data_IF_020879862868
#
_entry.id   IF_020879862868
#
_cell.length_a   1.000
_cell.length_b   1.000
_cell.length_c   1.000
_cell.angle_alpha   90.00
_cell.angle_beta   90.00
_cell.angle_gamma   90.00
#
_symmetry.space_group_name_H-M   'P 1'
#
loop_
_entity.id
_entity.type
_entity.pdbx_description
1 polymer ?
#
# COMPACT_ATOMS: atom_id res chain seq x y z
N UNK A 1 -65.94 18.56 19.89
CA UNK A 1 -66.02 17.69 18.74
C UNK A 1 -64.58 18.76 18.19
N UNK A 2 -62.93 18.14 19.00
CA UNK A 2 -62.02 18.66 18.30
C UNK A 2 -61.16 17.87 17.55
N UNK A 3 -60.89 18.22 15.90
CA UNK A 3 -60.27 17.57 15.14
C UNK A 3 -58.77 17.68 15.39
N UNK A 4 -57.75 16.82 15.83
CA UNK A 4 -56.10 17.17 15.48
C UNK A 4 -55.70 16.29 14.72
N UNK A 5 -55.33 16.98 13.87
CA UNK A 5 -54.16 16.57 12.41
C UNK A 5 -53.57 15.50 12.90
N UNK A 6 -52.90 14.78 12.49
CA UNK A 6 -52.03 13.80 12.25
C UNK A 6 -50.79 13.92 11.58
N UNK A 7 -50.39 14.21 12.34
CA UNK A 7 -48.82 14.82 12.15
C UNK A 7 -48.12 13.68 10.98
N UNK A 8 -47.96 13.46 9.76
CA UNK A 8 -47.08 12.54 9.19
C UNK A 8 -46.04 13.01 9.32
N UNK A 9 -45.30 11.85 9.86
CA UNK A 9 -43.55 11.99 10.28
C UNK A 9 -43.29 11.27 9.09
N UNK A 10 -42.92 12.37 8.06
CA UNK A 10 -41.81 11.58 6.48
C UNK A 10 -40.57 11.17 7.20
N UNK A 11 -40.66 9.43 7.01
CA UNK A 11 -38.86 9.15 7.34
C UNK A 11 -38.08 9.16 5.80
N UNK A 12 -37.38 11.00 6.46
CA UNK A 12 -35.87 10.50 4.64
C UNK A 12 -35.78 9.36 4.97
N UNK A 13 -36.09 8.90 3.83
CA UNK A 13 -34.82 7.78 3.24
C UNK A 13 -33.96 7.81 2.61
N UNK A 14 -32.85 8.40 3.13
CA UNK A 14 -31.62 9.31 2.58
C UNK A 14 -31.43 8.93 1.49
N UNK A 15 -31.49 9.05 -0.05
CA UNK A 15 -31.18 8.55 -1.65
C UNK A 15 -29.87 7.64 -0.98
N UNK A 16 -30.09 6.64 -1.32
CA UNK A 16 -28.83 5.25 -1.51
C UNK A 16 -27.57 6.33 -2.25
N UNK A 17 -27.04 7.25 -1.98
CA UNK A 17 -25.85 7.32 -3.00
C UNK A 17 -24.59 6.48 -4.10
N UNK A 18 -25.22 6.90 -5.05
CA UNK A 18 -24.79 5.73 -6.25
C UNK A 18 -23.44 6.37 -6.15
N UNK A 19 -22.84 5.59 -5.82
CA UNK A 19 -21.50 6.07 -6.32
C UNK A 19 -20.08 4.43 -7.06
N UNK A 20 -19.58 5.62 -7.82
CA UNK A 20 -18.52 4.76 -8.93
C UNK A 20 -18.21 4.00 -8.26
N UNK A 21 -17.90 2.62 -9.19
CA UNK A 21 -17.00 1.44 -8.34
C UNK A 21 -15.84 1.47 -7.26
N UNK A 22 -14.92 2.52 -7.81
CA UNK A 22 -13.77 2.93 -7.22
C UNK A 22 -13.86 3.62 -6.27
N UNK A 23 -15.01 4.85 -5.96
CA UNK A 23 -14.87 5.20 -4.68
C UNK A 23 -15.66 4.45 -3.89
N UNK A 24 -16.69 3.89 -3.87
CA UNK A 24 -17.09 2.36 -3.00
C UNK A 24 -16.01 1.81 -2.77
N UNK A 25 -15.16 0.98 -3.10
CA UNK A 25 -13.69 0.39 -2.89
C UNK A 25 -13.09 0.99 -1.99
N UNK A 26 -12.67 2.37 -2.05
CA UNK A 26 -12.21 3.15 -1.64
C UNK A 26 -12.86 3.62 0.26
N UNK A 27 -13.99 3.62 -0.09
CA UNK A 27 -14.95 3.94 1.32
C UNK A 27 -14.89 2.38 2.23
N UNK A 28 -15.02 1.18 1.73
CA UNK A 28 -14.62 -0.19 2.00
C UNK A 28 -13.45 -0.13 2.92
N UNK A 29 -12.37 -0.02 1.74
CA UNK A 29 -11.05 0.30 2.37
C UNK A 29 -10.83 1.01 3.43
N UNK A 30 -10.95 2.16 3.66
CA UNK A 30 -10.78 3.25 5.10
C UNK A 30 -11.94 2.84 6.28
N UNK A 31 -12.91 2.09 5.92
CA UNK A 31 -13.88 1.74 6.63
C UNK A 31 -13.40 0.50 7.19
N UNK A 32 -12.73 -0.23 6.60
CA UNK A 32 -12.23 -1.73 7.04
C UNK A 32 -10.28 -1.10 7.73
N UNK A 33 -9.83 -0.36 7.20
CA UNK A 33 -8.35 -0.09 7.78
C UNK A 33 -8.31 0.61 9.39
N UNK A 34 -9.42 1.47 9.26
CA UNK A 34 -10.41 1.87 10.61
C UNK A 34 -10.45 0.93 11.99
N UNK A 35 -11.47 -0.43 11.23
CA UNK A 35 -12.00 -1.47 12.31
C UNK A 35 -10.71 -2.23 12.61
N UNK A 36 -9.70 -2.57 11.63
CA UNK A 36 -8.48 -3.35 11.71
C UNK A 36 -7.98 -2.62 12.74
N UNK A 37 -7.62 -1.02 12.44
CA UNK A 37 -6.75 -0.67 13.27
C UNK A 37 -7.21 -0.69 15.19
N UNK A 38 -8.37 -0.70 15.24
CA UNK A 38 -8.74 -0.39 16.29
C UNK A 38 -9.40 -2.05 16.85
N UNK A 39 -9.80 -2.85 16.64
CA UNK A 39 -9.90 -4.00 16.89
C UNK A 39 -9.27 -5.66 16.59
N UNK A 40 -8.00 -5.21 15.40
CA UNK A 40 -6.92 -6.12 15.04
C UNK A 40 -8.21 -6.76 13.75
N UNK A 41 -7.09 -7.60 13.02
CA UNK A 41 -7.78 -8.12 12.03
C UNK A 41 -8.81 -9.43 12.41
N UNK A 42 -8.01 -10.09 13.16
CA UNK A 42 -9.16 -11.75 14.02
C UNK A 42 -10.67 -10.89 14.88
N UNK A 43 -10.42 -10.00 15.45
CA UNK A 43 -11.59 -9.85 15.86
C UNK A 43 -12.55 -8.74 15.08
N UNK A 44 -12.40 -8.72 13.85
CA UNK A 44 -12.51 -7.64 12.85
C UNK A 44 -13.82 -8.54 11.97
N UNK A 45 -14.78 -7.90 12.25
CA UNK A 45 -16.35 -8.36 10.59
C UNK A 45 -16.50 -8.02 9.54
N UNK A 46 -16.51 -8.70 8.82
CA UNK A 46 -17.43 -7.96 7.43
C UNK A 46 -18.90 -7.07 7.53
N UNK A 47 -19.44 -7.56 8.79
CA UNK A 47 -20.48 -6.58 9.18
C UNK A 47 -20.21 -5.41 9.76
N UNK A 48 -19.09 -5.82 10.63
CA UNK A 48 -18.58 -4.35 11.11
C UNK A 48 -18.15 -3.63 10.39
N UNK A 49 -17.27 -3.97 9.02
CA UNK A 49 -16.55 -2.59 7.97
C UNK A 49 -18.33 -2.07 7.16
N UNK A 50 -18.88 -3.04 7.19
CA UNK A 50 -20.03 -2.71 6.25
C UNK A 50 -21.14 -1.04 6.77
N UNK A 51 -21.34 -1.92 8.23
CA UNK A 51 -21.81 -0.83 9.26
C UNK A 51 -20.96 0.27 9.19
N UNK A 52 -20.23 0.76 9.21
CA UNK A 52 -18.81 1.84 8.91
C UNK A 52 -18.90 2.07 7.94
N UNK A 53 -19.05 1.83 6.83
CA UNK A 53 -18.98 1.68 5.48
C UNK A 53 -20.39 2.35 4.82
N UNK A 54 -21.33 2.05 5.63
CA UNK A 54 -22.89 2.49 5.73
C UNK A 54 -23.11 2.10 4.33
N UNK A 55 -22.92 0.70 4.07
CA UNK A 55 -23.32 -0.27 2.84
C UNK A 55 -23.72 -1.99 3.86
N UNK A 56 -24.39 -2.50 3.00
CA UNK A 56 -24.85 -3.59 3.84
C UNK A 56 -23.84 -4.69 3.53
N UNK A 57 -24.03 -5.95 3.97
CA UNK A 57 -22.69 -6.67 3.98
C UNK A 57 -22.69 -7.33 2.48
N UNK A 58 -24.06 -7.23 1.81
CA UNK A 58 -24.13 -7.83 0.36
C UNK A 58 -23.27 -6.71 -0.29
N UNK A 59 -23.20 -5.82 -0.25
CA UNK A 59 -22.64 -4.61 -0.83
C UNK A 59 -21.23 -4.81 -0.86
N UNK A 60 -20.84 -5.54 0.61
CA UNK A 60 -19.31 -5.50 0.49
C UNK A 60 -19.03 -6.89 -0.18
N UNK A 61 -19.58 -7.96 -0.29
CA UNK A 61 -19.34 -8.95 -1.14
C UNK A 61 -19.27 -8.66 -2.68
N UNK A 62 -20.48 -7.58 -3.08
CA UNK A 62 -20.10 -6.72 -4.82
C UNK A 62 -18.81 -6.24 -4.92
N UNK A 63 -17.79 -6.25 -3.69
CA UNK A 63 -16.94 -5.60 -4.15
C UNK A 63 -15.62 -6.87 -3.34
N UNK A 64 -15.62 -7.01 -2.51
CA UNK A 64 -14.42 -7.99 -2.08
C UNK A 64 -15.34 -9.46 -1.59
N UNK A 65 -14.70 -10.55 -1.75
CA UNK A 65 -15.09 -11.66 -1.19
C UNK A 65 -14.77 -12.41 -0.28
N UNK A 66 -13.89 -11.66 0.25
CA UNK A 66 -13.72 -11.79 1.60
C UNK A 66 -12.72 -10.63 2.60
N UNK A 67 -12.92 -10.97 4.12
CA UNK A 67 -11.84 -9.82 4.88
C UNK A 67 -10.58 -10.03 4.18
N UNK A 68 -10.19 -11.10 4.36
CA UNK A 68 -8.46 -11.07 3.70
C UNK A 68 -8.02 -10.61 2.25
N UNK A 69 -8.99 -10.23 1.42
CA UNK A 69 -8.99 -9.72 0.36
C UNK A 69 -9.08 -8.13 0.59
N UNK A 70 -9.82 -7.92 1.28
CA UNK A 70 -10.12 -6.47 1.66
C UNK A 70 -8.33 -5.65 2.37
N UNK A 71 -8.00 -6.87 3.17
CA UNK A 71 -6.66 -6.50 4.12
C UNK A 71 -5.72 -6.59 3.09
N UNK A 72 -5.79 -7.18 1.78
CA UNK A 72 -4.80 -7.51 1.27
C UNK A 72 -4.87 -6.18 -0.18
N UNK A 73 -5.67 -5.65 -0.38
CA UNK A 73 -5.98 -4.12 -1.06
C UNK A 73 -5.19 -3.39 0.22
N UNK A 74 -5.31 -3.02 0.76
CA UNK A 74 -5.28 -2.09 1.87
C UNK A 74 -3.19 -2.34 2.09
N UNK A 75 -2.62 -3.50 2.30
CA UNK A 75 -1.62 -3.74 1.71
C UNK A 75 -0.86 -2.98 0.47
N UNK A 76 -1.12 -3.57 -0.30
CA UNK A 76 -0.52 -3.36 -1.66
C UNK A 76 -1.02 -1.47 -1.75
N UNK A 77 -2.00 -1.23 -1.30
CA UNK A 77 -1.96 0.66 -1.44
C UNK A 77 -1.21 1.29 -0.66
N UNK A 78 -0.71 0.74 0.58
CA UNK A 78 -0.03 1.33 1.55
C UNK A 78 1.60 1.71 1.17
N UNK A 79 1.81 -0.13 1.12
CA UNK A 79 3.06 -0.33 0.90
C UNK A 79 4.06 -0.21 -0.68
N UNK A 80 3.36 -0.44 -1.43
CA UNK A 80 3.56 -0.84 -2.45
C UNK A 80 2.81 1.18 -3.73
N UNK A 81 4.16 1.09 -3.94
CA UNK A 81 3.93 2.37 -5.36
C UNK A 81 2.95 2.17 -6.27
N UNK A 82 1.84 3.11 -6.37
CA UNK A 82 0.99 2.38 -6.89
C UNK A 82 1.11 2.58 -8.66
N UNK A 83 1.87 4.14 -8.62
CA UNK A 83 2.36 4.42 -9.97
C UNK A 83 3.18 2.95 -10.88
N UNK A 84 3.15 2.36 -11.82
CA UNK A 84 3.61 1.18 -12.61
C UNK A 84 4.96 1.35 -12.73
N UNK A 85 6.42 0.96 -12.70
CA UNK A 85 7.57 1.22 -12.59
C UNK A 85 8.01 1.66 -14.07
N UNK A 86 6.64 1.35 -15.57
CA UNK A 86 6.44 1.22 -16.73
C UNK A 86 6.32 3.01 -16.91
N UNK A 87 6.12 3.61 -16.08
CA UNK A 87 5.81 5.51 -15.41
C UNK A 87 7.35 6.24 -15.68
N UNK A 88 8.00 5.63 -15.00
CA UNK A 88 9.48 5.76 -15.17
C UNK A 88 10.63 5.76 -15.81
N UNK A 89 9.94 5.20 -17.09
CA UNK A 89 10.81 5.06 -18.57
C UNK A 89 9.60 5.54 -19.66
N UNK A 90 8.45 6.19 -19.52
CA UNK A 90 7.52 6.78 -20.51
C UNK A 90 7.68 8.08 -20.88
N UNK A 91 8.79 8.74 -20.03
CA UNK A 91 9.45 10.05 -20.13
C UNK A 91 10.59 9.89 -21.25
N UNK A 92 10.87 8.66 -21.49
CA UNK A 92 11.66 8.51 -22.92
C UNK A 92 13.60 9.00 -22.09
N UNK A 93 13.74 9.04 -20.82
CA UNK A 93 14.75 9.15 -20.37
C UNK A 93 15.87 7.59 -20.09
N UNK A 94 16.93 7.58 -20.51
CA UNK A 94 17.86 6.58 -20.71
C UNK A 94 18.66 7.03 -19.82
N UNK A 95 18.73 7.83 -18.98
CA UNK A 95 20.33 8.43 -17.97
C UNK A 95 19.18 7.51 -16.41
N UNK A 96 20.34 6.62 -15.92
CA UNK A 96 19.75 5.80 -14.82
C UNK A 96 19.77 6.14 -13.59
N UNK A 97 20.55 7.49 -13.70
CA UNK A 97 20.69 8.67 -12.52
C UNK A 97 19.58 9.15 -12.11
N UNK A 98 18.67 9.53 -13.27
CA UNK A 98 17.33 10.73 -12.95
C UNK A 98 16.21 9.49 -13.09
N UNK A 99 16.31 8.16 -13.48
CA UNK A 99 15.48 6.86 -13.20
C UNK A 99 15.50 6.63 -12.01
N UNK A 100 16.81 6.59 -11.05
CA UNK A 100 16.85 6.40 -9.85
C UNK A 100 16.38 7.24 -8.55
N UNK A 101 16.54 8.08 -9.63
CA UNK A 101 16.12 9.38 -8.37
C UNK A 101 14.55 9.65 -8.38
N UNK A 102 13.61 9.29 -9.34
CA UNK A 102 12.22 8.90 -9.53
C UNK A 102 12.16 7.91 -8.75
N UNK A 103 12.62 6.93 -9.13
CA UNK A 103 12.27 5.46 -8.26
C UNK A 103 12.72 6.12 -6.64
N UNK A 104 13.32 6.23 -6.23
CA UNK A 104 13.46 6.59 -4.67
C UNK A 104 12.75 7.98 -4.72
N UNK A 105 12.61 8.49 -5.09
CA UNK A 105 11.36 9.99 -4.56
C UNK A 105 9.84 8.96 -4.38
N UNK A 106 9.72 8.30 -5.08
CA UNK A 106 8.35 7.03 -5.12
C UNK A 106 8.38 6.38 -3.46
N UNK A 107 9.13 5.70 -3.78
CA UNK A 107 9.54 4.81 -2.19
C UNK A 107 9.29 4.97 -1.30
N UNK A 108 10.02 6.25 -0.75
CA UNK A 108 10.45 7.22 0.07
C UNK A 108 8.84 7.97 0.60
N UNK A 109 8.87 8.29 -0.66
CA UNK A 109 7.16 9.03 -0.22
C UNK A 109 5.98 7.95 -0.04
N UNK A 110 5.63 7.14 -0.93
CA UNK A 110 5.15 5.76 -0.18
C UNK A 110 5.69 5.15 0.89
N UNK A 111 6.41 4.97 1.47
CA UNK A 111 6.79 4.46 2.85
C UNK A 111 7.03 5.60 3.61
N UNK A 112 7.13 6.72 3.52
CA UNK A 112 6.71 7.33 4.72
C UNK A 112 5.76 8.12 4.78
N UNK A 113 4.15 7.44 4.41
CA UNK A 113 3.06 8.10 4.48
C UNK A 113 2.73 7.47 5.75
N UNK A 114 1.79 8.58 6.33
CA UNK A 114 0.82 7.68 7.90
C UNK A 114 0.21 7.02 7.26
N UNK A 115 0.02 6.88 6.40
CA UNK A 115 -1.38 5.04 5.70
C UNK A 115 -0.25 3.95 5.97
N UNK A 116 0.88 3.93 5.01
CA UNK A 116 2.11 3.05 4.99
C UNK A 116 2.10 2.29 6.56
N UNK A 117 2.72 3.32 7.10
CA UNK A 117 3.72 3.19 8.77
C UNK A 117 2.55 2.57 9.55
N UNK A 118 0.84 3.06 9.37
CA UNK A 118 0.28 2.38 10.04
C UNK A 118 -0.26 1.63 9.93
N UNK A 119 0.06 1.06 8.71
CA UNK A 119 -0.63 -0.63 7.85
C UNK A 119 0.55 -1.31 7.93
N UNK A 120 1.67 -1.07 8.31
CA UNK A 120 2.81 -1.31 8.56
C UNK A 120 3.05 -1.95 10.20
N UNK A 121 2.30 -1.17 11.28
CA UNK A 121 1.85 -1.23 12.55
C UNK A 121 1.55 -2.12 12.44
N UNK A 122 -0.01 -2.05 12.00
CA UNK A 122 -1.25 -3.25 11.95
C UNK A 122 -0.60 -4.71 11.67
N UNK A 123 0.39 -4.71 10.81
CA UNK A 123 0.71 -6.09 10.09
C UNK A 123 1.76 -6.84 10.94
N UNK A 124 2.59 -5.59 11.17
CA UNK A 124 3.69 -6.45 12.87
C UNK A 124 2.94 -6.45 14.02
N UNK A 125 1.70 -5.72 14.40
CA UNK A 125 0.65 -6.63 15.17
C UNK A 125 0.03 -7.85 15.34
N UNK A 126 -0.35 -8.23 13.91
CA UNK A 126 -0.93 -9.40 13.82
C UNK A 126 0.03 -10.42 13.47
N UNK A 127 1.26 -10.26 13.41
CA UNK A 127 2.49 -11.15 13.20
C UNK A 127 2.45 -12.58 14.29
N UNK A 128 2.18 -11.85 15.92
CA UNK A 128 1.99 -12.68 16.88
C UNK A 128 1.00 -12.75 16.86
N UNK A 129 -0.32 -12.58 16.76
CA UNK A 129 -1.44 -13.02 16.88
C UNK A 129 -1.90 -14.27 15.57
N UNK A 130 -1.67 -14.07 14.36
CA UNK A 130 -1.77 -14.58 13.09
C UNK A 130 -0.90 -14.77 12.38
N UNK A 131 0.28 -16.01 12.89
CA UNK A 131 1.54 -16.14 11.86
C UNK A 131 1.44 -16.43 10.45
N UNK A 132 0.27 -17.31 10.34
CA UNK A 132 0.22 -18.06 9.27
C UNK A 132 -0.67 -17.31 8.06
N UNK A 133 -1.38 -16.17 8.72
CA UNK A 133 -1.88 -14.85 8.06
C UNK A 133 -1.03 -13.78 7.64
N UNK A 134 -0.23 -13.74 8.49
CA UNK A 134 1.48 -12.86 8.37
C UNK A 134 1.74 -12.90 7.01
N UNK A 135 2.03 -14.97 7.31
CA UNK A 135 3.26 -15.32 6.33
C UNK A 135 2.61 -14.94 4.50
N UNK A 136 1.20 -15.70 4.85
CA UNK A 136 0.38 -15.34 3.68
C UNK A 136 0.44 -14.23 2.56
N UNK A 137 0.45 -13.26 3.62
CA UNK A 137 0.28 -11.57 3.13
C UNK A 137 1.86 -11.16 2.94
N UNK A 138 3.19 -11.74 3.71
CA UNK A 138 4.25 -11.36 3.13
C UNK A 138 4.32 -12.01 2.13
N UNK A 139 3.98 -13.09 1.40
CA UNK A 139 4.54 -13.81 0.49
C UNK A 139 3.37 -12.91 -0.75
N UNK A 140 2.40 -12.71 -0.71
CA UNK A 140 1.60 -12.08 -1.64
C UNK A 140 1.94 -10.37 -2.08
N UNK A 141 2.66 -9.96 -1.16
CA UNK A 141 3.19 -8.31 -1.21
C UNK A 141 4.21 -8.45 -2.08
N UNK A 142 5.28 -10.02 -1.50
CA UNK A 142 6.51 -9.91 -2.19
C UNK A 142 6.49 -10.47 -3.68
N UNK A 143 5.44 -11.25 -3.91
CA UNK A 143 5.20 -11.61 -5.32
C UNK A 143 4.81 -10.66 -6.31
N UNK A 144 3.90 -9.77 -5.47
CA UNK A 144 3.23 -8.56 -6.23
C UNK A 144 4.38 -7.35 -6.66
N UNK A 145 5.09 -6.88 -5.60
CA UNK A 145 6.31 -6.43 -6.02
C UNK A 145 6.93 -6.79 -6.89
N UNK A 146 7.78 -8.38 -6.90
CA UNK A 146 8.39 -9.07 -7.98
C UNK A 146 8.41 -8.83 -9.25
N UNK A 147 6.74 -9.56 -9.45
CA UNK A 147 6.20 -9.04 -11.35
C UNK A 147 6.63 -7.58 -11.43
N UNK A 148 6.67 -6.54 -10.62
CA UNK A 148 6.46 -4.76 -11.07
C UNK A 148 8.28 -4.75 -11.14
N UNK A 149 9.00 -5.51 -10.08
CA UNK A 149 10.39 -5.42 -10.29
C UNK A 149 11.13 -5.66 -11.65
N UNK A 150 10.52 -7.17 -11.63
CA UNK A 150 11.19 -7.98 -12.87
C UNK A 150 11.14 -7.19 -13.99
N UNK A 151 10.01 -6.96 -14.61
CA UNK A 151 9.19 -6.11 -15.60
C UNK A 151 9.92 -4.79 -15.55
N UNK A 152 10.23 -3.90 -14.58
CA UNK A 152 10.83 -2.11 -14.77
C UNK A 152 12.72 -3.35 -15.16
N UNK A 153 13.28 -3.87 -14.62
CA UNK A 153 14.55 -4.67 -14.81
C UNK A 153 14.56 -4.81 -16.17
N UNK A 154 13.72 -5.84 -16.88
CA UNK A 154 14.07 -6.38 -18.00
C UNK A 154 13.97 -5.46 -19.18
N UNK A 155 12.95 -4.87 -19.15
CA UNK A 155 13.06 -3.20 -19.68
C UNK A 155 14.09 -2.29 -20.12
N UNK A 156 14.69 -2.21 -18.86
CA UNK A 156 15.72 -1.43 -18.47
C UNK A 156 17.22 -2.13 -19.01
N UNK A 157 17.37 -3.28 -18.73
CA UNK A 157 18.13 -4.27 -19.69
C UNK A 157 18.34 -4.16 -21.18
N UNK A 158 17.12 -4.54 -21.71
CA UNK A 158 16.61 -4.47 -23.19
C UNK A 158 17.35 -2.42 -23.52
N UNK A 159 16.80 -1.92 -23.07
CA UNK A 159 17.20 -0.48 -23.25
C UNK A 159 18.81 -0.35 -23.34
N UNK A 160 19.70 -1.09 -22.50
CA UNK A 160 21.17 -0.44 -22.28
C UNK A 160 20.80 0.58 -20.84
N UNK A 161 20.35 0.79 -20.11
CA UNK A 161 19.88 1.44 -18.94
C UNK A 161 21.07 0.46 -17.80
N UNK A 162 20.63 -0.53 -17.93
CA UNK A 162 21.86 -0.96 -16.26
C UNK A 162 22.25 -2.26 -17.21
N UNK A 163 23.65 -2.96 -17.01
CA UNK A 163 23.82 -3.76 -16.74
C UNK A 163 23.02 -5.34 -17.01
N UNK A 164 23.57 -5.99 -18.17
CA UNK A 164 22.89 -7.52 -18.30
C UNK A 164 22.78 -8.10 -17.15
N UNK A 165 23.62 -8.10 -16.13
CA UNK A 165 23.77 -9.38 -15.07
C UNK A 165 23.65 -9.49 -14.17
N UNK A 166 22.98 -8.21 -13.82
CA UNK A 166 21.86 -8.09 -12.65
C UNK A 166 20.81 -9.37 -12.30
N UNK A 167 21.10 -10.03 -11.55
CA UNK A 167 19.95 -10.88 -11.05
C UNK A 167 19.00 -10.16 -10.21
N UNK A 168 17.59 -10.84 -10.00
CA UNK A 168 16.47 -9.84 -9.44
C UNK A 168 16.65 -10.28 -8.20
N UNK A 169 17.18 -10.97 -7.23
CA UNK A 169 17.53 -11.40 -5.67
C UNK A 169 18.72 -10.06 -5.60
N UNK A 170 19.67 -9.63 -6.24
CA UNK A 170 20.32 -8.63 -6.14
C UNK A 170 19.62 -7.23 -5.98
N UNK A 171 18.57 -6.98 -6.94
CA UNK A 171 17.74 -5.86 -7.18
C UNK A 171 16.53 -5.74 -5.98
N UNK A 172 16.66 -6.91 -5.08
CA UNK A 172 15.37 -7.09 -4.20
C UNK A 172 16.71 -6.50 -3.43
N UNK A 173 17.80 -7.31 -2.83
CA UNK A 173 18.18 -7.03 -1.82
C UNK A 173 19.05 -5.72 -1.66
N UNK A 174 19.26 -4.93 -2.71
CA UNK A 174 19.37 -3.38 -2.90
C UNK A 174 18.45 -2.17 -2.00
N UNK A 175 17.11 -3.20 -2.06
CA UNK A 175 15.64 -2.31 -1.34
C UNK A 175 16.16 -2.52 -0.16
N UNK A 176 16.84 -3.10 0.65
CA UNK A 176 16.79 -3.32 2.16
C UNK A 176 17.02 -2.19 2.99
N UNK A 177 17.49 -0.78 2.14
CA UNK A 177 17.22 0.85 3.24
C UNK A 177 16.23 1.56 3.00
N UNK A 178 15.33 1.33 2.26
CA UNK A 178 14.01 1.92 2.20
C UNK A 178 13.03 0.65 3.51
N UNK A 179 13.44 -0.71 3.32
CA UNK A 179 12.48 -1.11 4.21
C UNK A 179 13.27 -1.14 5.55
N UNK A 180 14.37 -1.22 5.80
CA UNK A 180 14.91 -0.64 7.15
C UNK A 180 14.19 0.89 7.68
N UNK A 181 14.55 1.83 6.86
CA UNK A 181 13.72 3.08 7.21
C UNK A 181 12.47 2.79 7.39
N UNK A 182 11.60 2.16 6.93
CA UNK A 182 10.04 2.09 7.23
C UNK A 182 9.81 1.29 8.68
N UNK A 183 10.53 0.37 9.03
CA UNK A 183 10.93 -0.65 10.32
C UNK A 183 11.12 0.73 11.33
N UNK A 184 12.48 1.51 11.22
CA UNK A 184 12.44 2.26 11.78
C UNK A 184 11.58 4.01 12.10
N UNK A 185 10.97 4.81 10.87
CA UNK A 185 10.15 4.77 10.90
C UNK A 185 8.85 4.29 11.90
N UNK A 186 8.45 3.20 12.07
CA UNK A 186 7.46 2.74 12.63
C UNK A 186 7.56 2.53 14.23
N UNK A 187 8.90 2.13 14.32
CA UNK A 187 9.36 2.25 15.51
C UNK A 187 9.39 3.73 16.50
N UNK A 188 9.99 4.29 15.70
CA UNK A 188 10.81 5.68 15.93
C UNK A 188 10.05 7.21 16.30
N UNK A 189 8.83 6.75 15.13
CA UNK A 189 8.40 8.28 14.30
C UNK A 189 9.53 8.92 13.58
N UNK A 190 8.68 10.04 12.88
CA UNK A 190 9.80 10.74 12.21
C UNK A 190 10.74 11.84 12.76
N UNK A 191 10.37 12.32 14.28
CA UNK A 191 11.19 13.08 14.76
C UNK A 191 12.22 12.30 15.76
N UNK A 192 11.99 11.21 16.27
CA UNK A 192 12.65 10.50 17.01
C UNK A 192 13.66 8.91 15.89
N UNK A 193 13.37 9.80 14.31
CA UNK A 193 14.02 8.65 13.61
C UNK A 193 15.48 8.94 14.16
N UNK A 194 16.10 7.58 13.90
CA UNK A 194 17.62 7.65 14.33
C UNK A 194 18.60 7.95 12.82
N UNK A 195 17.90 7.74 11.83
CA UNK A 195 18.16 7.60 10.05
C UNK A 195 17.04 8.51 9.58
N UNK A 196 17.66 9.83 8.83
CA UNK A 196 16.57 10.81 8.31
C UNK A 196 16.26 10.34 7.04
N UNK A 197 15.49 10.79 6.38
CA UNK A 197 15.22 10.20 4.68
C UNK A 197 16.63 11.11 4.08
N UNK A 198 17.18 12.41 4.66
CA UNK A 198 18.54 12.88 3.99
C UNK A 198 20.07 12.19 4.04
N UNK A 199 19.92 11.41 4.95
CA UNK A 199 20.70 9.76 4.87
C UNK A 199 20.57 9.01 4.24
N UNK A 200 19.60 8.53 4.62
CA UNK A 200 19.19 7.01 3.47
C UNK A 200 19.44 7.52 2.30
N UNK A 201 18.22 8.22 1.86
CA UNK A 201 18.01 8.44 0.45
C UNK A 201 19.22 8.52 -0.27
N UNK A 202 20.26 9.18 -0.20
CA UNK A 202 21.59 9.64 -0.91
C UNK A 202 22.89 8.50 -0.91
N UNK A 203 22.71 7.11 -0.06
CA UNK A 203 23.51 6.34 0.76
C UNK A 203 22.67 5.18 -0.35
N UNK A 204 21.29 4.85 -0.70
CA UNK A 204 20.40 4.08 -1.52
C UNK A 204 20.47 4.51 -2.72
N UNK A 205 20.93 5.39 -3.36
CA UNK A 205 20.98 5.94 -4.50
C UNK A 205 22.18 4.85 -4.92
N UNK A 206 23.60 5.88 -4.03
CA UNK A 206 25.06 5.16 -4.44
C UNK A 206 25.14 3.70 -4.50
N UNK A 207 24.23 2.89 -3.94
CA UNK A 207 24.30 1.68 -3.64
C UNK A 207 23.71 1.04 -4.57
N UNK A 208 22.52 1.70 -5.34
CA UNK A 208 21.41 1.30 -6.65
C UNK A 208 22.90 1.79 -7.57
N UNK A 209 23.37 2.90 -7.60
CA UNK A 209 24.07 3.00 -9.03
C UNK A 209 25.22 2.10 -9.30
N UNK A 210 26.04 1.47 -7.92
CA UNK A 210 27.27 0.93 -8.21
C UNK A 210 26.64 -0.80 -8.36
N UNK A 211 25.72 -0.80 -8.43
CA UNK A 211 24.83 -2.41 -8.78
C UNK A 211 24.62 -2.64 -9.96
N UNK A 212 23.61 -1.07 -10.60
CA UNK A 212 22.81 -1.35 -12.01
C UNK A 212 23.86 -0.61 -13.54
N UNK A 213 25.36 0.29 -12.74
CA UNK A 213 25.47 1.39 -13.94
C UNK A 213 26.30 0.14 -14.63
N UNK A 214 25.82 -0.31 -16.26
CA UNK A 214 26.71 -0.73 -17.26
C UNK A 214 28.51 -0.54 -17.23
N UNK A 215 29.29 -1.23 -17.36
CA UNK A 215 30.71 -1.16 -16.75
C UNK A 215 31.11 -1.12 -18.00
#
# INVERSE_FOLDING_TARGET
MDNKPRRDRKIDSGKRRYLPSSERKQEILDAAFEEFSRWGFLATSLERIATRAGISKSGIYAHYPSKDAIFEDILVMALVPQDSHSTLLESGTTDLSEILDRYLDRIYATLGSQQAIATFRLLVAESGRSPDFVQRWGRKLLEHSLVGDRGFLDACIERGIIRADVSLDQYLLAGAPSALWLVLMTLFGAEDNPVSLQQVRPLHRRLLLELLEPK
#
